data_IF_853223597050
#
_entry.id   IF_853223597050
#
_cell.length_a   1.000
_cell.length_b   1.000
_cell.length_c   1.000
_cell.angle_alpha   90.00
_cell.angle_beta   90.00
_cell.angle_gamma   90.00
#
_symmetry.space_group_name_H-M   'P 1'
#
loop_
_entity.id
_entity.type
_entity.pdbx_description
1 polymer ?
#
# COMPACT_ATOMS: atom_id res chain seq x y z
N UNK A 1 42.62 54.39 -15.40
CA UNK A 1 43.77 53.56 -16.20
C UNK A 1 44.27 52.44 -14.85
N UNK A 2 44.36 51.27 -15.20
CA UNK A 2 45.52 49.85 -14.92
C UNK A 2 45.96 49.88 -13.94
N UNK A 3 46.04 49.16 -13.13
CA UNK A 3 45.51 47.48 -13.30
C UNK A 3 45.74 46.82 -11.53
N UNK A 4 45.32 45.14 -11.75
CA UNK A 4 45.37 44.65 -11.07
C UNK A 4 46.15 44.01 -10.31
N UNK A 5 46.54 43.48 -9.08
CA UNK A 5 47.64 42.56 -8.14
C UNK A 5 46.58 41.77 -7.24
N UNK A 6 46.55 40.49 -7.30
CA UNK A 6 46.64 39.67 -6.62
C UNK A 6 45.79 39.26 -5.45
N UNK A 7 44.19 38.84 -5.35
CA UNK A 7 43.80 37.92 -4.97
C UNK A 7 44.53 37.02 -4.08
N UNK A 8 44.93 37.06 -2.66
CA UNK A 8 44.77 36.14 -1.86
C UNK A 8 43.99 35.52 -1.14
N UNK A 9 43.59 34.30 -0.73
CA UNK A 9 42.48 34.16 -0.14
C UNK A 9 42.80 33.67 0.95
N UNK A 10 42.49 34.35 1.96
CA UNK A 10 41.64 34.21 3.38
C UNK A 10 40.83 33.56 3.48
N UNK A 11 41.39 32.14 4.21
CA UNK A 11 40.19 31.30 4.37
C UNK A 11 39.75 31.75 5.91
N UNK A 12 38.52 32.13 5.67
CA UNK A 12 37.69 32.30 7.21
C UNK A 12 37.03 31.07 7.13
N UNK A 13 37.31 30.47 8.37
CA UNK A 13 36.26 29.38 8.97
C UNK A 13 34.79 29.78 9.49
N UNK A 14 34.18 29.96 8.56
CA UNK A 14 32.74 29.89 8.81
C UNK A 14 32.37 28.47 9.47
N UNK A 15 32.58 28.08 10.37
CA UNK A 15 31.43 26.99 11.23
C UNK A 15 30.36 27.38 12.00
N UNK A 16 29.17 27.81 10.50
CA UNK A 16 28.03 28.19 11.08
C UNK A 16 27.66 26.63 10.99
N UNK A 17 27.35 26.40 12.13
CA UNK A 17 26.54 25.18 12.93
C UNK A 17 25.21 25.10 12.65
N UNK A 18 25.12 24.72 10.97
CA UNK A 18 23.28 24.68 10.36
C UNK A 18 22.98 23.22 11.39
N UNK A 19 22.44 23.64 12.78
CA UNK A 19 21.13 22.47 13.14
C UNK A 19 20.50 22.15 12.19
N UNK A 20 20.81 21.00 11.36
CA UNK A 20 20.13 20.55 10.81
C UNK A 20 18.45 20.72 11.86
N UNK A 21 17.80 20.92 11.25
CA UNK A 21 16.29 20.70 11.83
C UNK A 21 16.07 19.42 10.85
N UNK A 22 16.42 18.12 11.29
CA UNK A 22 15.47 16.76 11.06
C UNK A 22 14.29 17.28 10.77
N UNK A 23 13.54 17.31 9.66
CA UNK A 23 12.06 16.88 9.26
C UNK A 23 12.10 15.92 9.85
N UNK A 24 11.30 16.46 11.53
CA UNK A 24 10.86 15.26 11.92
C UNK A 24 9.72 14.34 10.49
N UNK A 25 10.16 12.82 10.84
CA UNK A 25 9.79 12.34 10.10
C UNK A 25 7.91 12.12 10.31
N UNK A 26 7.40 12.04 9.36
CA UNK A 26 6.12 12.70 9.75
C UNK A 26 5.39 10.65 9.94
N UNK A 27 5.22 10.47 10.82
CA UNK A 27 4.97 9.18 11.47
C UNK A 27 3.64 9.05 10.96
N UNK A 28 3.25 8.75 9.38
CA UNK A 28 1.89 8.37 9.25
C UNK A 28 1.76 6.96 8.91
N UNK A 29 0.91 6.51 9.72
CA UNK A 29 0.02 5.10 9.50
C UNK A 29 -0.08 4.81 7.87
N UNK A 30 0.51 3.96 6.86
CA UNK A 30 0.60 3.60 6.24
C UNK A 30 0.14 1.80 6.31
N UNK A 31 -1.64 2.25 5.44
CA UNK A 31 -2.74 1.13 5.73
C UNK A 31 -3.66 0.28 4.00
N UNK A 32 -4.11 -0.43 4.05
CA UNK A 32 -4.94 -0.35 3.01
C UNK A 32 -6.52 -0.35 3.02
N UNK A 33 -7.36 0.16 2.19
CA UNK A 33 -8.53 0.82 2.73
C UNK A 33 -8.94 0.38 1.49
N UNK A 34 -9.98 -0.55 1.15
CA UNK A 34 -11.23 -0.98 0.24
C UNK A 34 -11.41 -0.24 -0.25
N UNK A 35 -11.72 -0.13 -1.90
CA UNK A 35 -12.47 1.14 -2.68
C UNK A 35 -13.35 0.45 -3.63
N UNK A 36 -14.71 1.17 -3.88
CA UNK A 36 -15.35 0.56 -4.98
C UNK A 36 -14.65 0.75 -6.30
N UNK A 37 -15.19 -0.23 -7.07
CA UNK A 37 -14.67 -0.07 -8.55
C UNK A 37 -15.52 0.86 -9.66
N UNK A 38 -14.68 1.35 -10.12
CA UNK A 38 -15.43 2.37 -11.20
C UNK A 38 -16.69 2.20 -11.73
N UNK A 39 -16.94 0.50 -12.07
CA UNK A 39 -18.31 0.03 -12.81
C UNK A 39 -18.60 -0.75 -11.74
N UNK A 40 -19.70 -0.31 -10.72
CA UNK A 40 -20.75 -1.06 -10.48
C UNK A 40 -21.50 -2.28 -11.17
N UNK A 41 -21.79 -3.23 -11.16
CA UNK A 41 -22.22 -4.35 -11.74
C UNK A 41 -23.68 -4.76 -10.74
N UNK A 42 -24.23 -3.83 -11.22
CA UNK A 42 -25.53 -4.31 -9.90
C UNK A 42 -26.39 -5.48 -10.08
N UNK A 43 -26.75 -6.22 -9.33
CA UNK A 43 -26.94 -7.69 -9.47
C UNK A 43 -26.24 -8.67 -10.04
N UNK A 44 -25.07 -8.46 -10.38
CA UNK A 44 -24.60 -9.23 -10.71
C UNK A 44 -23.91 -10.19 -9.52
N UNK A 45 -23.90 -11.59 -9.00
CA UNK A 45 -23.07 -12.34 -8.25
C UNK A 45 -22.31 -13.02 -9.28
N UNK A 46 -23.11 -13.59 -10.26
CA UNK A 46 -21.74 -14.27 -10.82
C UNK A 46 -21.56 -14.53 -12.26
N UNK A 47 -20.12 -14.41 -12.41
CA UNK A 47 -19.45 -13.89 -13.77
C UNK A 47 -19.14 -15.04 -14.42
N UNK A 48 -19.00 -15.15 -15.66
CA UNK A 48 -17.65 -15.81 -16.35
C UNK A 48 -16.75 -15.03 -17.25
N UNK A 49 -15.61 -15.40 -17.00
CA UNK A 49 -14.92 -14.86 -18.14
C UNK A 49 -14.28 -15.34 -19.48
N UNK A 50 -14.41 -14.83 -20.84
CA UNK A 50 -14.69 -15.29 -22.15
C UNK A 50 -13.27 -15.61 -22.43
N UNK A 51 -12.65 -16.84 -23.52
CA UNK A 51 -11.67 -16.45 -24.04
C UNK A 51 -11.70 -14.68 -24.81
N UNK A 52 -10.33 -14.40 -24.91
CA UNK A 52 -10.29 -12.66 -25.75
C UNK A 52 -9.57 -13.70 -27.08
N UNK A 53 -10.52 -12.68 -28.04
CA UNK A 53 -10.07 -12.53 -29.28
C UNK A 53 -8.66 -12.05 -29.71
N UNK A 54 -7.47 -12.66 -30.03
CA UNK A 54 -6.45 -12.18 -30.35
C UNK A 54 -5.45 -11.87 -31.73
N UNK A 55 -5.33 -10.54 -31.27
CA UNK A 55 -4.34 -10.08 -32.89
C UNK A 55 -2.75 -9.75 -31.98
N UNK A 56 -1.74 -10.13 -32.99
CA UNK A 56 -0.86 -10.29 -32.27
C UNK A 56 0.20 -9.89 -33.56
N UNK A 57 1.68 -9.16 -33.38
CA UNK A 57 2.74 -8.98 -34.35
C UNK A 57 3.32 -8.94 -33.53
N UNK A 58 4.83 -9.67 -33.95
CA UNK A 58 6.04 -9.84 -33.89
C UNK A 58 7.55 -8.83 -34.88
N UNK A 59 8.05 -7.93 -34.50
CA UNK A 59 8.93 -7.05 -35.09
C UNK A 59 9.86 -7.54 -35.30
N UNK A 60 11.34 -8.07 -36.04
CA UNK A 60 12.72 -7.92 -35.12
C UNK A 60 13.73 -7.35 -36.34
N UNK A 61 14.04 -6.77 -35.69
CA UNK A 61 15.58 -5.64 -36.49
C UNK A 61 16.48 -6.80 -36.73
N UNK A 62 17.21 -7.06 -37.83
CA UNK A 62 18.69 -6.97 -38.28
C UNK A 62 19.43 -7.06 -37.48
N UNK A 63 20.15 -7.96 -36.70
CA UNK A 63 21.61 -7.85 -36.21
C UNK A 63 22.47 -6.87 -36.66
N UNK A 64 23.36 -6.22 -36.20
CA UNK A 64 24.74 -5.45 -36.83
C UNK A 64 25.52 -6.79 -36.77
N UNK A 65 26.31 -6.04 -38.11
CA UNK A 65 27.48 -6.49 -39.39
C UNK A 65 28.71 -6.99 -37.90
N UNK A 66 28.72 -8.09 -37.84
CA UNK A 66 29.59 -8.98 -36.82
C UNK A 66 28.81 -9.65 -35.93
N UNK A 67 27.42 -9.53 -35.41
CA UNK A 67 27.61 -9.97 -33.99
C UNK A 67 26.25 -11.11 -34.87
N UNK A 68 26.06 -11.70 -35.65
CA UNK A 68 24.82 -12.60 -36.30
C UNK A 68 25.64 -13.67 -35.88
N UNK A 69 25.16 -14.62 -35.29
CA UNK A 69 25.80 -15.74 -34.36
C UNK A 69 26.29 -16.88 -35.27
N UNK A 70 27.10 -17.79 -35.00
CA UNK A 70 27.07 -18.68 -36.18
C UNK A 70 26.13 -19.34 -36.45
N UNK A 71 25.21 -19.45 -35.68
CA UNK A 71 24.05 -20.17 -36.13
C UNK A 71 22.97 -19.17 -37.28
N UNK A 72 23.32 -17.79 -37.29
CA UNK A 72 22.45 -16.73 -37.62
C UNK A 72 23.07 -16.93 -39.22
N UNK A 73 24.21 -17.19 -39.45
CA UNK A 73 25.10 -17.65 -40.65
C UNK A 73 24.44 -18.66 -41.64
N UNK A 74 24.54 -19.62 -40.52
CA UNK A 74 24.08 -21.30 -41.09
C UNK A 74 22.62 -21.56 -41.32
N UNK A 75 21.94 -20.41 -40.85
CA UNK A 75 20.54 -20.60 -40.81
C UNK A 75 19.85 -20.63 -42.23
N UNK A 76 19.28 -21.54 -42.78
CA UNK A 76 18.96 -21.44 -44.15
C UNK A 76 17.52 -20.97 -44.53
N UNK A 77 17.38 -20.60 -45.87
CA UNK A 77 16.42 -19.99 -46.06
C UNK A 77 14.86 -20.55 -45.49
N UNK A 78 14.95 -22.22 -45.66
CA UNK A 78 13.77 -22.78 -44.66
C UNK A 78 13.60 -22.61 -43.33
N UNK A 79 15.18 -22.31 -42.25
CA UNK A 79 14.57 -21.76 -40.90
C UNK A 79 13.98 -20.47 -40.87
N UNK A 80 14.68 -19.64 -41.66
CA UNK A 80 14.15 -18.26 -41.84
C UNK A 80 12.68 -18.29 -41.83
N UNK A 81 11.99 -19.11 -43.03
CA UNK A 81 10.77 -19.07 -43.20
C UNK A 81 9.90 -20.05 -41.81
N UNK A 82 10.35 -20.86 -41.54
CA UNK A 82 9.90 -21.49 -40.52
C UNK A 82 10.01 -20.15 -39.03
N UNK A 83 11.18 -19.79 -38.97
CA UNK A 83 10.83 -18.50 -37.94
C UNK A 83 9.89 -17.74 -38.30
N UNK A 84 9.89 -17.32 -39.60
CA UNK A 84 8.33 -15.85 -40.00
C UNK A 84 7.67 -17.00 -39.61
N UNK A 85 6.68 -18.08 -39.81
CA UNK A 85 5.82 -18.88 -39.65
C UNK A 85 5.36 -18.89 -38.28
N UNK A 86 6.31 -18.94 -36.89
CA UNK A 86 6.21 -18.88 -35.45
C UNK A 86 6.18 -17.68 -35.09
N UNK A 87 6.62 -16.66 -35.81
CA UNK A 87 6.60 -15.12 -35.24
C UNK A 87 5.02 -14.78 -35.79
N UNK A 88 4.14 -15.12 -36.82
CA UNK A 88 2.82 -15.08 -36.81
C UNK A 88 2.37 -15.62 -36.05
N UNK A 89 2.19 -16.74 -35.22
CA UNK A 89 1.18 -17.52 -34.19
C UNK A 89 2.10 -17.05 -32.85
N UNK A 90 3.01 -16.51 -32.92
CA UNK A 90 3.58 -15.79 -31.35
C UNK A 90 2.29 -15.41 -30.50
N UNK A 91 2.18 -15.41 -29.20
CA UNK A 91 1.36 -14.87 -28.39
C UNK A 91 -0.05 -15.07 -28.94
N UNK A 92 -0.46 -16.01 -29.61
CA UNK A 92 -2.09 -16.70 -30.19
C UNK A 92 -2.40 -16.75 -28.51
N UNK A 93 -1.57 -17.68 -27.50
CA UNK A 93 -2.38 -18.04 -26.29
C UNK A 93 -2.22 -16.62 -25.52
N UNK A 94 -1.83 -15.35 -26.01
CA UNK A 94 -2.12 -13.55 -25.04
C UNK A 94 -4.10 -14.25 -24.67
N UNK A 95 -4.92 -14.34 -25.34
CA UNK A 95 -6.04 -13.97 -24.72
C UNK A 95 -6.65 -15.32 -23.91
N UNK A 96 -6.09 -16.45 -23.76
CA UNK A 96 -6.49 -17.15 -23.08
C UNK A 96 -5.98 -16.72 -21.71
N UNK A 97 -4.68 -16.69 -21.22
CA UNK A 97 -3.51 -15.68 -20.42
C UNK A 97 -4.24 -14.66 -19.88
N UNK A 98 -4.87 -13.55 -20.88
CA UNK A 98 -5.93 -12.66 -19.96
C UNK A 98 -6.64 -13.10 -19.44
N UNK A 99 -7.49 -14.17 -20.16
CA UNK A 99 -8.69 -14.44 -19.37
C UNK A 99 -8.24 -15.54 -18.14
N UNK A 100 -7.55 -16.31 -18.09
CA UNK A 100 -6.81 -16.52 -16.91
C UNK A 100 -6.34 -15.71 -15.67
N UNK A 101 -5.43 -14.91 -16.15
CA UNK A 101 -5.01 -13.73 -14.92
C UNK A 101 -6.09 -12.98 -14.38
N UNK A 102 -6.81 -12.42 -15.42
CA UNK A 102 -8.43 -12.00 -14.24
C UNK A 102 -9.50 -12.61 -13.79
N UNK A 103 -9.43 -13.88 -14.07
CA UNK A 103 -10.45 -15.03 -13.28
C UNK A 103 -8.96 -15.18 -11.84
N UNK A 104 -7.91 -15.07 -11.87
CA UNK A 104 -6.66 -15.22 -10.83
C UNK A 104 -6.99 -14.05 -10.09
N UNK A 105 -7.51 -12.76 -10.43
CA UNK A 105 -7.39 -11.93 -9.96
C UNK A 105 -8.55 -11.80 -9.25
N UNK A 106 -9.96 -12.08 -9.60
CA UNK A 106 -11.48 -11.81 -9.08
C UNK A 106 -11.51 -13.03 -7.95
N UNK A 107 -10.96 -13.99 -7.90
CA UNK A 107 -10.54 -14.66 -6.92
C UNK A 107 -10.00 -14.43 -5.40
N UNK A 108 -8.91 -13.63 -5.73
CA UNK A 108 -8.65 -12.99 -4.83
C UNK A 108 -9.28 -12.34 -3.93
N UNK A 109 -8.99 -12.34 -2.32
CA UNK A 109 -9.64 -11.43 -1.63
C UNK A 109 -9.45 -10.77 -1.24
N UNK A 110 -7.91 -9.81 -1.11
CA UNK A 110 -6.91 -9.10 -0.46
C UNK A 110 -6.26 -8.19 -1.92
N UNK A 111 -6.85 -8.10 -3.26
CA UNK A 111 -6.42 -7.92 -4.46
C UNK A 111 -5.95 -6.00 -3.92
N UNK A 112 -4.66 -5.57 -4.63
CA UNK A 112 -3.84 -3.77 -4.06
C UNK A 112 -3.87 -4.07 -2.93
N UNK A 113 -3.63 -5.28 -2.13
CA UNK A 113 -2.58 -5.48 -1.09
C UNK A 113 -1.13 -5.75 -1.06
N UNK A 114 -0.42 -5.00 -0.40
CA UNK A 114 1.09 -4.61 -1.21
C UNK A 114 1.97 -4.50 0.29
N UNK A 115 2.99 -4.66 -0.30
CA UNK A 115 4.14 -4.24 0.70
C UNK A 115 4.27 -2.71 0.53
N UNK A 116 4.88 -2.19 2.00
CA UNK A 116 4.69 -0.66 2.24
C UNK A 116 5.85 -0.29 2.49
N UNK A 117 6.00 1.03 2.47
CA UNK A 117 7.31 1.52 2.55
C UNK A 117 8.08 1.63 3.99
N UNK A 118 8.99 1.63 4.32
CA UNK A 118 9.59 0.88 5.95
C UNK A 118 11.24 1.59 5.73
N UNK A 119 11.61 2.00 7.09
CA UNK A 119 12.87 2.40 7.26
C UNK A 119 13.05 4.19 7.34
N UNK A 120 14.72 4.41 7.23
CA UNK A 120 15.02 5.30 7.39
C UNK A 120 15.40 6.02 5.28
N UNK A 121 14.99 6.79 5.01
CA UNK A 121 14.22 7.10 3.99
C UNK A 121 13.42 5.72 2.71
N UNK A 122 12.92 5.28 3.50
CA UNK A 122 12.46 4.15 2.63
C UNK A 122 13.10 3.19 2.16
N UNK A 123 14.40 2.65 2.72
CA UNK A 123 14.78 1.71 2.43
C UNK A 123 14.55 0.50 2.55
N UNK A 124 13.71 0.28 3.50
CA UNK A 124 13.18 -0.74 3.83
C UNK A 124 11.35 -1.29 3.62
N UNK A 125 11.22 -2.41 3.35
CA UNK A 125 9.45 -3.05 3.23
C UNK A 125 8.82 -3.53 4.03
N UNK A 126 7.97 -3.31 4.36
CA UNK A 126 7.02 -4.23 5.87
C UNK A 126 5.26 -4.99 4.47
N UNK A 127 5.19 -5.84 4.86
CA UNK A 127 4.06 -6.14 4.56
C UNK A 127 2.72 -4.82 4.73
N UNK A 128 2.15 -4.53 4.37
CA UNK A 128 0.62 -3.85 4.14
C UNK A 128 -0.10 -4.65 4.82
N UNK A 129 -0.89 -3.77 5.25
CA UNK A 129 -2.09 -4.68 6.07
C UNK A 129 -3.79 -3.41 6.09
N UNK A 130 -4.47 -3.96 5.70
CA UNK A 130 -5.87 -3.50 6.18
C UNK A 130 -6.18 -3.99 7.74
N UNK A 131 -6.54 -2.38 8.02
CA UNK A 131 -7.37 -3.12 9.45
C UNK A 131 -9.14 -3.08 9.19
N UNK A 132 -9.86 -2.91 8.34
CA UNK A 132 -11.29 -3.44 8.56
C UNK A 132 -11.39 -4.49 7.92
N UNK A 133 -12.18 -5.13 9.03
CA UNK A 133 -13.03 -5.91 9.42
C UNK A 133 -13.87 -6.60 8.68
N UNK A 134 -13.88 -7.46 7.85
CA UNK A 134 -15.47 -7.88 6.57
C UNK A 134 -14.99 -7.48 5.76
N UNK A 135 -13.94 -6.83 5.03
CA UNK A 135 -13.40 -6.65 3.81
C UNK A 135 -12.66 -7.29 2.76
N UNK A 136 -13.84 -7.82 1.76
CA UNK A 136 -12.43 -8.53 0.19
C UNK A 136 -12.91 -7.56 -0.85
N UNK A 137 -12.12 -8.13 -1.39
CA UNK A 137 -12.43 -7.66 -3.39
C UNK A 137 -13.18 -8.60 -4.02
N UNK A 138 -13.13 -10.08 -3.44
CA UNK A 138 -13.70 -11.39 -4.39
C UNK A 138 -15.49 -11.27 -3.73
N UNK A 139 -15.99 -10.47 -4.43
CA UNK A 139 -17.17 -10.50 -4.44
C UNK A 139 -18.12 -11.26 -5.69
N UNK A 140 -17.60 -11.35 -6.76
CA UNK A 140 -17.91 -12.51 -7.54
C UNK A 140 -17.76 -13.75 -7.30
N UNK A 141 -18.45 -14.60 -7.88
CA UNK A 141 -18.72 -16.34 -7.79
C UNK A 141 -18.16 -16.48 -9.61
N UNK A 142 -16.69 -16.60 -9.66
CA UNK A 142 -16.23 -16.97 -11.31
C UNK A 142 -16.38 -18.46 -11.59
N UNK A 143 -17.10 -18.45 -13.02
CA UNK A 143 -17.05 -19.77 -13.83
C UNK A 143 -15.91 -20.33 -14.09
N UNK A 144 -15.52 -21.10 -14.34
CA UNK A 144 -14.50 -21.52 -15.25
C UNK A 144 -14.55 -21.42 -16.58
N UNK A 145 -13.73 -20.91 -17.00
CA UNK A 145 -13.57 -21.33 -18.31
C UNK A 145 -13.73 -22.13 -19.00
N UNK A 146 -13.47 -23.56 -18.85
CA UNK A 146 -13.66 -24.49 -19.36
C UNK A 146 -15.40 -25.05 -19.65
N UNK A 147 -16.01 -24.45 -18.37
CA UNK A 147 -17.35 -24.88 -18.82
C UNK A 147 -17.49 -24.05 -20.02
N UNK A 148 -17.60 -23.28 -20.18
CA UNK A 148 -17.75 -21.88 -21.08
C UNK A 148 -17.72 -22.23 -22.58
N UNK A 149 -15.99 -23.01 -22.61
CA UNK A 149 -15.66 -23.84 -23.85
C UNK A 149 -16.44 -24.78 -24.21
N UNK A 150 -17.18 -25.59 -23.04
CA UNK A 150 -18.23 -26.89 -23.14
C UNK A 150 -19.06 -26.25 -23.62
N UNK A 151 -19.40 -25.49 -23.09
CA UNK A 151 -21.11 -24.77 -23.96
C UNK A 151 -21.22 -24.41 -25.10
N UNK A 152 -19.60 -23.74 -25.26
CA UNK A 152 -19.57 -22.97 -27.02
C UNK A 152 -19.61 -23.93 -27.63
N UNK A 153 -18.96 -25.07 -27.47
CA UNK A 153 -18.67 -26.48 -28.21
C UNK A 153 -20.30 -27.29 -28.93
N UNK A 154 -21.06 -27.54 -27.52
CA UNK A 154 -22.26 -27.76 -27.72
C UNK A 154 -23.25 -27.18 -28.47
N UNK A 155 -23.26 -25.82 -28.56
CA UNK A 155 -24.17 -25.50 -29.05
C UNK A 155 -23.92 -24.95 -30.16
N UNK A 156 -22.21 -25.73 -30.70
CA UNK A 156 -22.20 -25.12 -32.47
C UNK A 156 -21.73 -24.04 -32.17
N UNK A 157 -22.15 -22.58 -31.39
CA UNK A 157 -21.25 -21.52 -31.53
C UNK A 157 -19.85 -20.78 -32.14
N UNK A 158 -19.03 -22.06 -31.24
CA UNK A 158 -17.40 -21.87 -31.82
C UNK A 158 -17.43 -22.20 -33.60
N UNK A 159 -18.08 -22.71 -34.32
CA UNK A 159 -18.26 -22.88 -35.52
C UNK A 159 -18.68 -21.49 -36.07
N UNK A 160 -19.11 -20.93 -35.65
CA UNK A 160 -20.09 -19.63 -36.28
C UNK A 160 -18.98 -18.95 -36.95
N UNK A 161 -17.85 -18.45 -36.01
CA UNK A 161 -16.67 -17.68 -35.69
C UNK A 161 -17.24 -15.74 -35.69
N UNK A 162 -18.48 -16.11 -35.04
CA UNK A 162 -18.99 -14.91 -34.54
C UNK A 162 -19.83 -14.75 -33.18
N UNK A 163 -18.71 -14.37 -32.39
CA UNK A 163 -19.28 -14.40 -30.88
C UNK A 163 -20.21 -13.10 -30.97
N UNK A 164 -20.85 -13.09 -31.16
CA UNK A 164 -22.08 -11.53 -31.22
C UNK A 164 -22.56 -11.21 -29.12
N UNK A 165 -23.10 -10.12 -28.98
CA UNK A 165 -23.48 -10.54 -27.58
C UNK A 165 -24.93 -11.61 -27.42
N UNK A 166 -25.79 -11.50 -28.33
CA UNK A 166 -26.35 -12.61 -28.50
C UNK A 166 -25.96 -14.14 -27.76
N UNK A 167 -24.95 -14.30 -28.67
CA UNK A 167 -24.52 -16.04 -28.23
C UNK A 167 -24.22 -16.26 -27.02
N UNK A 168 -23.44 -14.25 -26.75
CA UNK A 168 -22.67 -14.64 -25.24
C UNK A 168 -24.03 -14.63 -23.82
N UNK A 169 -24.76 -14.23 -24.23
CA UNK A 169 -26.27 -14.31 -23.15
C UNK A 169 -26.76 -15.68 -23.67
N UNK A 170 -26.82 -16.09 -24.50
CA UNK A 170 -27.16 -17.36 -24.47
C UNK A 170 -26.20 -18.48 -23.88
N UNK A 171 -24.88 -18.43 -23.89
CA UNK A 171 -24.04 -19.35 -23.25
C UNK A 171 -24.16 -18.86 -21.71
N UNK A 172 -24.26 -17.58 -21.33
CA UNK A 172 -24.30 -17.30 -19.82
C UNK A 172 -25.57 -17.84 -19.29
N UNK A 173 -26.69 -17.88 -20.15
CA UNK A 173 -27.90 -18.17 -19.80
C UNK A 173 -27.93 -19.93 -19.15
N UNK A 174 -26.88 -21.06 -20.38
CA UNK A 174 -26.82 -22.34 -19.82
C UNK A 174 -25.95 -22.20 -18.93
N UNK A 175 -24.73 -21.56 -18.71
CA UNK A 175 -23.84 -21.54 -17.14
C UNK A 175 -24.93 -20.80 -15.90
N UNK A 176 -25.78 -20.77 -15.88
CA UNK A 176 -26.28 -19.79 -15.15
C UNK A 176 -25.41 -18.38 -14.63
N UNK A 177 -24.90 -17.80 -15.15
CA UNK A 177 -24.24 -16.40 -14.45
C UNK A 177 -25.06 -15.08 -15.18
N UNK A 178 -24.50 -14.33 -14.32
CA UNK A 178 -25.54 -12.77 -14.18
C UNK A 178 -24.97 -12.07 -15.70
N UNK A 179 -22.94 -11.97 -15.35
CA UNK A 179 -22.78 -11.64 -16.46
C UNK A 179 -21.65 -12.21 -17.22
N UNK A 180 -21.27 -11.73 -18.41
CA UNK A 180 -20.06 -12.51 -19.50
C UNK A 180 -19.25 -11.20 -19.19
N UNK A 181 -18.01 -11.50 -19.16
CA UNK A 181 -16.99 -10.38 -19.78
C UNK A 181 -16.11 -11.18 -21.00
N UNK A 182 -16.15 -10.04 -22.14
CA UNK A 182 -15.52 -10.80 -23.41
C UNK A 182 -14.84 -9.67 -24.18
N UNK A 183 -14.05 -9.71 -24.60
CA UNK A 183 -13.30 -8.96 -25.24
C UNK A 183 -12.47 -9.32 -26.61
N UNK A 184 -11.38 -8.53 -26.84
CA UNK A 184 -10.08 -8.81 -27.39
C UNK A 184 -8.68 -8.41 -26.98
N UNK A 185 -7.53 -8.81 -27.49
CA UNK A 185 -5.96 -8.49 -27.04
C UNK A 185 -5.52 -8.18 -28.12
N UNK A 186 -4.80 -6.96 -28.32
CA UNK A 186 -3.54 -7.11 -29.14
C UNK A 186 -2.07 -7.13 -28.79
N UNK A 187 -1.29 -7.80 -29.16
CA UNK A 187 -0.45 -7.82 -28.60
C UNK A 187 1.01 -7.37 -29.85
N UNK A 188 1.67 -6.12 -29.81
CA UNK A 188 2.86 -5.81 -30.68
C UNK A 188 4.21 -5.86 -29.52
N UNK A 189 4.53 -6.20 -30.28
CA UNK A 189 5.97 -7.00 -30.07
C UNK A 189 7.52 -6.72 -30.75
N UNK A 190 8.96 -5.77 -30.34
CA UNK A 190 9.25 -5.08 -31.16
C UNK A 190 11.01 -5.52 -30.38
N UNK A 191 11.68 -6.22 -31.34
CA UNK A 191 13.08 -6.32 -31.12
C UNK A 191 14.26 -5.51 -31.74
N UNK A 192 14.67 -4.04 -31.56
CA UNK A 192 15.46 -2.93 -32.18
C UNK A 192 16.85 -2.83 -31.76
N UNK A 193 17.68 -2.95 -32.83
CA UNK A 193 18.91 -2.19 -33.02
C UNK A 193 19.17 -0.91 -32.86
N UNK A 194 19.68 0.03 -31.82
CA UNK A 194 20.41 1.24 -31.23
C UNK A 194 21.74 1.18 -30.91
N UNK A 195 21.85 2.48 -31.47
CA UNK A 195 23.47 2.65 -31.11
C UNK A 195 23.25 3.58 -30.43
N UNK A 196 24.07 3.85 -29.02
CA UNK A 196 24.55 4.49 -27.82
C UNK A 196 25.67 4.92 -27.94
N UNK A 197 26.22 6.53 -27.34
CA UNK A 197 28.01 6.76 -27.26
C UNK A 197 27.91 6.52 -26.34
N UNK A 198 28.59 6.03 -25.64
CA UNK A 198 29.54 5.84 -24.39
C UNK A 198 30.96 6.94 -24.11
N UNK A 199 31.43 7.08 -23.10
CA UNK A 199 32.64 7.91 -23.03
C UNK A 199 33.79 7.16 -22.11
N UNK A 200 34.88 7.05 -22.62
CA UNK A 200 35.54 6.49 -21.57
C UNK A 200 37.17 7.03 -21.63
N UNK A 201 37.54 7.88 -20.78
CA UNK A 201 38.72 8.19 -20.88
C UNK A 201 38.92 9.57 -21.88
N UNK A 202 37.92 10.58 -21.68
CA UNK A 202 37.63 11.51 -22.72
C UNK A 202 37.65 10.95 -24.18
N UNK A 203 37.18 9.73 -24.62
CA UNK A 203 37.22 9.54 -25.88
C UNK A 203 35.82 8.68 -25.75
N UNK A 204 34.78 9.21 -27.29
CA UNK A 204 33.45 8.70 -27.59
C UNK A 204 34.07 7.55 -28.59
N UNK A 205 32.96 6.62 -27.82
CA UNK A 205 32.52 5.38 -28.57
C UNK A 205 31.45 4.43 -28.83
N UNK A 206 30.59 4.50 -29.92
CA UNK A 206 29.51 3.87 -30.18
C UNK A 206 29.24 2.16 -29.56
N UNK A 207 28.11 2.19 -28.83
CA UNK A 207 27.81 0.51 -28.56
C UNK A 207 26.92 0.27 -29.06
N UNK A 208 26.52 -1.32 -29.71
CA UNK A 208 25.15 -1.75 -29.97
C UNK A 208 24.46 -1.66 -29.10
N UNK A 209 23.08 -1.73 -28.75
CA UNK A 209 22.63 -1.89 -27.73
C UNK A 209 21.11 -2.73 -28.40
N UNK A 210 20.56 -3.81 -27.97
CA UNK A 210 19.35 -4.42 -28.14
C UNK A 210 18.58 -3.95 -27.48
N UNK A 211 16.92 -3.80 -27.63
CA UNK A 211 16.18 -2.78 -27.11
C UNK A 211 14.92 -4.03 -27.25
N UNK A 212 14.49 -4.66 -26.60
CA UNK A 212 13.12 -5.46 -26.39
C UNK A 212 11.64 -4.08 -25.81
N UNK A 213 10.50 -3.76 -26.66
CA UNK A 213 9.78 -3.22 -26.51
C UNK A 213 8.37 -4.31 -26.97
N UNK A 214 7.71 -4.84 -25.46
CA UNK A 214 6.31 -5.24 -25.82
C UNK A 214 5.05 -4.00 -25.30
N UNK A 215 4.23 -4.05 -25.95
CA UNK A 215 2.97 -3.29 -25.77
C UNK A 215 1.86 -4.32 -25.96
N UNK A 216 1.10 -4.24 -25.17
CA UNK A 216 -0.23 -4.74 -25.08
C UNK A 216 -1.65 -4.04 -24.75
N UNK A 217 -2.55 -4.13 -25.53
CA UNK A 217 -3.88 -3.21 -25.36
C UNK A 217 -4.64 -4.75 -25.80
N UNK A 218 -5.93 -4.37 -24.43
CA UNK A 218 -7.00 -5.12 -24.58
C UNK A 218 -8.50 -4.14 -24.36
N UNK A 219 -9.70 -4.73 -24.37
CA UNK A 219 -10.45 -4.21 -24.51
C UNK A 219 -11.52 -5.27 -23.97
N UNK A 220 -12.63 -4.70 -22.69
CA UNK A 220 -13.49 -5.50 -22.42
C UNK A 220 -15.01 -5.36 -22.56
N UNK A 221 -15.68 -6.15 -22.98
CA UNK A 221 -17.24 -5.56 -22.76
C UNK A 221 -17.98 -6.63 -21.98
N UNK A 222 -18.57 -5.99 -21.10
CA UNK A 222 -19.64 -6.55 -19.80
C UNK A 222 -20.73 -6.71 -20.43
N UNK A 223 -21.58 -8.13 -20.81
CA UNK A 223 -22.63 -8.48 -21.30
C UNK A 223 -23.60 -8.89 -19.98
N UNK A 224 -24.61 -8.44 -19.43
CA UNK A 224 -25.84 -8.33 -18.82
C UNK A 224 -26.50 -10.03 -19.51
N UNK A 225 -26.36 -11.00 -18.71
CA UNK A 225 -27.56 -12.17 -19.78
C UNK A 225 -28.70 -12.24 -19.45
N UNK A 226 -29.39 -11.51 -18.42
CA UNK A 226 -30.81 -11.45 -18.54
C UNK A 226 -31.31 -10.53 -19.77
N UNK A 227 -30.47 -9.57 -19.76
CA UNK A 227 -31.07 -8.58 -21.26
C UNK A 227 -30.37 -8.63 -22.10
N UNK A 228 -29.20 -9.35 -22.15
CA UNK A 228 -28.20 -8.83 -23.69
C UNK A 228 -27.77 -7.93 -23.63
N UNK A 229 -27.48 -6.84 -22.71
CA UNK A 229 -27.10 -5.53 -22.85
C UNK A 229 -25.67 -5.56 -22.41
N UNK A 230 -24.85 -4.74 -23.18
CA UNK A 230 -23.46 -4.23 -22.60
C UNK A 230 -23.11 -3.33 -21.28
N UNK A 231 -23.21 -3.55 -20.04
CA UNK A 231 -23.52 -3.09 -18.80
C UNK A 231 -22.38 -2.45 -18.60
N UNK A 232 -21.08 -2.60 -19.31
CA UNK A 232 -19.50 -1.95 -19.05
C UNK A 232 -18.79 -2.17 -20.16
N UNK A 233 -17.82 -1.31 -20.47
CA UNK A 233 -16.43 -1.38 -21.62
C UNK A 233 -15.80 -0.91 -21.19
N UNK A 234 -14.53 -1.89 -20.77
CA UNK A 234 -13.01 -0.42 -20.69
C UNK A 234 -12.03 -1.31 -21.65
N UNK A 235 -10.84 -0.14 -21.81
CA UNK A 235 -9.79 -0.47 -22.61
C UNK A 235 -8.52 -0.56 -21.10
N UNK A 236 -7.96 -1.26 -21.70
CA UNK A 236 -6.79 -1.03 -20.88
C UNK A 236 -5.25 -1.38 -21.79
N UNK A 237 -4.09 -0.93 -21.48
CA UNK A 237 -2.81 -1.05 -22.38
C UNK A 237 -1.89 -0.80 -20.71
N UNK A 238 -0.60 -1.86 -21.61
CA UNK A 238 0.92 -1.67 -20.82
C UNK A 238 1.65 -1.40 -21.76
N UNK A 239 2.93 -0.76 -21.65
CA UNK A 239 3.88 -1.05 -22.07
C UNK A 239 5.11 -1.95 -21.40
N UNK A 240 5.43 -2.62 -21.53
CA UNK A 240 6.96 -3.06 -21.20
C UNK A 240 8.45 -2.74 -21.76
N UNK A 241 9.69 -2.07 -21.50
CA UNK A 241 10.81 -2.05 -22.43
C UNK A 241 11.79 -2.45 -21.27
N UNK A 242 13.03 -2.88 -22.39
CA UNK A 242 14.37 -3.70 -21.48
C UNK A 242 15.18 -3.38 -22.97
N UNK A 243 16.18 -3.16 -22.51
CA UNK A 243 17.54 -2.79 -22.84
C UNK A 243 18.84 -3.18 -22.58
N UNK A 244 19.60 -3.87 -23.50
CA UNK A 244 21.37 -4.20 -23.05
C UNK A 244 21.97 -3.84 -24.52
N UNK A 245 22.89 -3.43 -24.01
CA UNK A 245 23.94 -2.75 -24.68
C UNK A 245 25.36 -3.69 -24.65
N UNK A 246 26.09 -3.75 -25.15
CA UNK A 246 27.46 -4.16 -25.29
C UNK A 246 28.29 -3.79 -24.02
N UNK A 247 28.68 -4.67 -23.63
CA UNK A 247 29.17 -4.46 -22.59
C UNK A 247 28.36 -4.27 -21.02
N UNK A 248 27.15 -4.45 -20.79
CA UNK A 248 26.17 -4.26 -19.72
C UNK A 248 26.09 -5.59 -19.22
N UNK A 249 26.09 -6.15 -17.81
CA UNK A 249 25.96 -7.25 -17.15
C UNK A 249 24.69 -7.62 -17.38
N UNK A 250 24.16 -9.15 -17.29
CA UNK A 250 22.80 -9.26 -17.21
C UNK A 250 21.58 -9.66 -19.12
N UNK A 251 21.11 -10.55 -19.03
CA UNK A 251 20.55 -10.93 -19.93
C UNK A 251 19.35 -9.94 -20.57
N UNK A 252 18.95 -9.86 -21.34
CA UNK A 252 17.53 -9.48 -22.01
C UNK A 252 16.88 -10.26 -21.45
N UNK A 253 15.21 -10.41 -21.42
CA UNK A 253 14.29 -11.19 -20.79
C UNK A 253 13.38 -11.82 -22.07
N UNK A 254 13.04 -12.97 -22.15
CA UNK A 254 12.28 -13.69 -23.20
C UNK A 254 11.28 -12.41 -23.48
N UNK A 255 11.10 -12.61 -24.74
CA UNK A 255 10.16 -12.02 -25.27
C UNK A 255 8.14 -12.21 -24.77
N UNK A 256 8.06 -13.35 -24.49
CA UNK A 256 6.75 -13.93 -23.86
C UNK A 256 7.10 -13.25 -22.48
N UNK A 257 8.25 -13.40 -21.89
CA UNK A 257 8.31 -12.83 -20.19
C UNK A 257 7.93 -10.93 -19.93
N UNK A 258 8.61 -10.55 -21.13
CA UNK A 258 7.91 -8.98 -21.18
C UNK A 258 6.31 -9.16 -21.57
N UNK A 259 6.44 -9.75 -22.30
CA UNK A 259 4.33 -10.11 -22.68
C UNK A 259 3.51 -10.61 -21.43
N UNK A 260 3.97 -10.90 -20.73
CA UNK A 260 3.19 -11.68 -19.51
C UNK A 260 3.23 -10.40 -18.75
N UNK A 261 4.35 -9.91 -18.37
CA UNK A 261 4.28 -8.69 -17.25
C UNK A 261 2.97 -7.38 -17.85
N UNK A 262 3.20 -7.57 -19.15
CA UNK A 262 1.81 -6.66 -19.92
C UNK A 262 0.54 -7.14 -19.76
N UNK A 263 0.30 -8.20 -19.60
CA UNK A 263 -0.78 -8.92 -19.92
C UNK A 263 -1.45 -9.02 -18.27
N UNK A 264 -0.46 -9.21 -17.30
CA UNK A 264 -1.00 -8.98 -15.86
C UNK A 264 -1.18 -7.62 -15.38
N UNK A 265 -0.70 -6.84 -15.55
CA UNK A 265 -0.85 -5.24 -15.43
C UNK A 265 -1.92 -4.78 -16.06
N UNK A 266 -2.28 -5.28 -17.03
CA UNK A 266 -4.03 -5.04 -18.19
C UNK A 266 -4.64 -5.97 -17.70
N UNK A 267 -4.50 -6.93 -16.81
CA UNK A 267 -5.77 -7.67 -16.14
C UNK A 267 -6.16 -6.89 -14.75
N UNK A 268 -5.11 -6.74 -14.15
CA UNK A 268 -5.56 -6.04 -13.10
C UNK A 268 -6.25 -4.41 -13.15
N UNK A 269 -5.88 -3.80 -14.26
CA UNK A 269 -6.39 -2.76 -14.62
C UNK A 269 -7.94 -2.90 -15.07
N UNK A 270 -7.95 -3.72 -16.02
CA UNK A 270 -9.42 -4.48 -16.57
C UNK A 270 -10.36 -4.76 -15.53
N UNK A 271 -9.79 -5.37 -14.19
CA UNK A 271 -10.40 -5.98 -13.28
C UNK A 271 -10.82 -5.16 -12.36
N UNK A 272 -9.94 -4.10 -11.90
CA UNK A 272 -10.41 -3.38 -11.42
C UNK A 272 -11.51 -1.92 -11.49
N UNK A 273 -12.03 -1.83 -12.90
CA UNK A 273 -12.72 -1.24 -13.60
C UNK A 273 -14.03 -1.97 -13.16
N UNK A 274 -14.08 -2.81 -12.29
CA UNK A 274 -15.28 -3.70 -11.93
C UNK A 274 -15.84 -4.75 -10.70
N UNK A 275 -14.55 -4.65 -10.12
CA UNK A 275 -14.44 -5.57 -8.85
C UNK A 275 -13.50 -4.59 -8.05
N UNK A 276 -13.69 -4.33 -6.74
CA UNK A 276 -13.17 -3.63 -5.55
C UNK A 276 -11.99 -3.89 -5.81
N UNK A 277 -11.15 -3.00 -5.25
CA UNK A 277 -9.84 -3.25 -4.93
C UNK A 277 -9.01 -2.56 -3.33
N UNK A 278 -7.99 -3.28 -2.94
CA UNK A 278 -7.53 -2.48 -1.55
C UNK A 278 -6.65 -0.91 -2.45
N UNK A 279 -6.52 -0.04 -1.86
CA UNK A 279 -6.02 1.47 -2.26
C UNK A 279 -4.74 1.78 -0.96
N UNK A 280 -3.64 1.70 -1.40
CA UNK A 280 -2.92 2.37 -0.22
C UNK A 280 -3.19 3.36 0.15
N UNK A 281 -3.38 3.41 1.52
CA UNK A 281 -3.91 4.99 2.19
C UNK A 281 -2.37 5.57 2.83
N UNK A 282 -2.65 6.84 2.72
CA UNK A 282 -0.98 7.52 3.89
C UNK A 282 -2.10 8.27 5.12
N UNK A 283 -2.34 7.67 6.44
CA UNK A 283 -3.22 8.68 7.34
C UNK A 283 -2.00 9.21 7.74
N UNK A 284 -2.17 11.04 7.97
CA UNK A 284 -1.56 11.77 8.96
C UNK A 284 -1.78 11.59 10.19
N UNK A 285 -1.03 11.59 11.09
CA UNK A 285 -1.75 12.21 12.67
C UNK A 285 -1.06 13.70 12.98
N UNK A 286 -1.81 14.36 13.93
CA UNK A 286 -0.97 15.51 14.75
C UNK A 286 -0.54 14.87 15.86
N UNK A 287 0.30 15.57 15.73
CA UNK A 287 1.51 15.62 17.32
C UNK A 287 1.95 16.60 18.34
N UNK A 288 0.95 17.65 17.66
CA UNK A 288 0.98 18.89 18.83
C UNK A 288 -0.43 18.78 19.66
N UNK A 289 0.23 17.78 20.77
CA UNK A 289 -1.26 17.84 21.86
C UNK A 289 -0.74 18.49 23.50
N UNK A 290 0.52 19.46 22.97
CA UNK A 290 0.96 19.68 24.33
C UNK A 290 2.03 19.06 25.15
N UNK A 291 2.94 19.56 25.85
CA UNK A 291 4.20 19.38 25.83
C UNK A 291 3.92 17.76 27.56
N UNK A 292 2.62 18.40 28.12
CA UNK A 292 2.41 17.40 29.42
C UNK A 292 1.75 16.22 28.85
N UNK A 293 1.46 15.72 27.83
CA UNK A 293 1.19 14.56 26.89
C UNK A 293 2.51 14.15 25.77
N UNK A 294 3.59 14.48 26.39
CA UNK A 294 4.84 14.00 25.19
C UNK A 294 4.76 12.13 25.61
N UNK A 295 4.35 11.64 26.76
CA UNK A 295 4.60 10.39 26.97
C UNK A 295 3.61 9.09 26.11
N UNK A 296 2.54 9.96 26.12
CA UNK A 296 1.40 9.25 25.78
C UNK A 296 1.73 9.25 23.88
N UNK A 297 2.27 10.59 23.47
CA UNK A 297 2.15 10.98 22.09
C UNK A 297 3.67 10.30 21.21
N UNK A 298 4.68 9.65 22.21
CA UNK A 298 5.81 8.53 22.74
C UNK A 298 5.56 7.08 21.70
N UNK A 299 4.58 6.83 23.10
CA UNK A 299 4.11 5.65 23.34
C UNK A 299 2.87 5.13 21.96
N UNK A 300 2.12 6.40 21.24
CA UNK A 300 1.05 5.99 20.68
C UNK A 300 2.43 6.04 18.91
N UNK A 301 2.69 6.92 18.62
CA UNK A 301 4.26 6.90 17.87
C UNK A 301 4.48 5.43 17.61
N UNK A 302 4.70 4.62 18.75
CA UNK A 302 5.68 3.14 18.82
C UNK A 302 4.50 2.55 18.12
N UNK A 303 3.47 2.47 18.57
CA UNK A 303 2.04 1.97 18.52
C UNK A 303 1.50 1.69 17.24
N UNK A 304 1.69 2.99 16.69
CA UNK A 304 1.31 3.00 15.61
C UNK A 304 2.30 2.61 14.08
N UNK A 305 3.55 2.69 14.39
CA UNK A 305 5.04 1.78 13.44
C UNK A 305 4.47 0.16 13.43
N UNK A 306 3.94 -0.31 14.39
CA UNK A 306 3.90 -1.63 15.31
C UNK A 306 2.84 -2.35 14.78
N UNK A 307 1.76 -1.14 14.21
CA UNK A 307 0.05 -1.22 13.82
C UNK A 307 -0.38 -2.27 15.08
N UNK A 308 -0.28 -1.82 15.98
CA UNK A 308 -0.96 -1.54 17.62
C UNK A 308 -1.53 -0.61 17.76
N UNK A 309 -3.27 -0.71 16.46
CA UNK A 309 -3.69 0.51 16.83
C UNK A 309 -5.05 0.77 17.99
N UNK A 310 -4.62 -0.51 18.52
CA UNK A 310 -5.19 -0.54 19.88
C UNK A 310 -4.81 -0.01 21.32
N UNK A 311 -3.48 0.01 21.38
CA UNK A 311 -2.55 0.60 21.92
C UNK A 311 -2.69 2.22 21.58
N UNK A 312 -2.38 2.69 20.28
CA UNK A 312 -2.65 4.14 19.86
C UNK A 312 -3.62 4.58 20.25
N UNK A 313 -4.85 4.05 19.96
CA UNK A 313 -5.97 5.22 20.36
C UNK A 313 -6.25 4.68 21.70
N UNK A 314 -5.98 4.01 22.87
CA UNK A 314 -5.55 4.27 24.62
C UNK A 314 -5.12 4.78 25.08
N UNK A 315 -3.82 5.54 24.42
CA UNK A 315 -2.93 6.94 24.64
C UNK A 315 -3.51 8.39 24.19
N UNK A 316 -4.40 8.21 23.17
CA UNK A 316 -4.96 9.11 22.18
C UNK A 316 -6.09 9.51 23.31
N UNK A 317 -7.04 8.56 23.91
CA UNK A 317 -8.63 8.35 24.33
C UNK A 317 -7.84 8.89 25.97
N UNK A 318 -6.88 8.48 26.41
CA UNK A 318 -6.67 8.97 27.66
C UNK A 318 -6.08 10.74 27.58
N UNK A 319 -5.60 10.77 27.00
CA UNK A 319 -5.38 12.55 26.86
C UNK A 319 -6.89 13.31 26.55
N UNK A 320 -7.83 12.80 25.50
CA UNK A 320 -9.31 13.02 25.50
C UNK A 320 -9.70 13.06 26.96
N UNK A 321 -9.48 12.02 27.69
CA UNK A 321 -10.25 11.74 29.17
C UNK A 321 -9.67 13.63 30.13
N UNK A 322 -8.68 13.22 30.13
CA UNK A 322 -7.55 14.52 30.72
C UNK A 322 -7.74 16.10 30.52
N UNK A 323 -8.24 16.34 28.86
CA UNK A 323 -8.42 17.30 28.44
C UNK A 323 -9.37 16.95 27.23
N UNK A 324 -10.53 17.31 27.04
CA UNK A 324 -11.19 16.84 26.32
C UNK A 324 -11.29 17.77 24.87
N UNK A 325 -10.70 19.03 25.35
CA UNK A 325 -10.91 19.63 23.72
C UNK A 325 -9.24 19.99 23.41
N UNK A 326 -8.84 19.23 23.28
CA UNK A 326 -7.28 18.69 22.75
C UNK A 326 -7.79 18.29 21.07
N UNK A 327 -7.73 19.10 20.48
CA UNK A 327 -8.05 18.94 18.93
C UNK A 327 -6.98 18.12 18.27
N UNK A 328 -5.69 17.68 19.36
CA UNK A 328 -4.35 16.82 18.54
C UNK A 328 -5.10 15.42 18.55
N UNK A 329 -5.41 15.01 20.20
CA UNK A 329 -5.51 13.54 20.43
C UNK A 329 -7.21 13.43 20.09
N UNK A 330 -8.27 14.23 19.42
CA UNK A 330 -9.37 13.98 18.84
C UNK A 330 -9.18 13.83 17.65
N UNK A 331 -8.33 14.33 16.96
CA UNK A 331 -8.03 14.37 15.46
C UNK A 331 -7.59 12.70 15.31
N UNK A 332 -6.45 12.39 16.13
CA UNK A 332 -5.86 11.31 15.68
C UNK A 332 -6.64 10.04 15.95
N UNK A 333 -8.07 10.22 17.61
CA UNK A 333 -8.80 9.63 17.44
C UNK A 333 -9.75 9.10 16.50
N UNK A 334 -9.85 10.16 15.52
CA UNK A 334 -10.83 10.11 14.42
C UNK A 334 -10.18 9.33 13.31
N UNK A 335 -8.61 9.50 13.04
CA UNK A 335 -7.76 8.60 12.53
C UNK A 335 -7.40 7.31 12.74
N UNK A 336 -7.60 6.98 13.74
CA UNK A 336 -7.87 5.23 13.94
C UNK A 336 -8.77 4.87 13.55
N UNK A 337 -10.13 5.50 13.89
CA UNK A 337 -11.30 5.29 14.05
C UNK A 337 -11.67 4.97 12.36
N UNK A 338 -11.14 5.92 11.69
CA UNK A 338 -10.56 5.55 9.55
C UNK A 338 -9.90 4.70 9.41
N UNK A 339 -8.78 4.31 10.38
CA UNK A 339 -8.41 2.86 9.51
C UNK A 339 -8.71 1.93 9.82
N UNK A 340 -9.79 1.67 11.08
CA UNK A 340 -10.26 0.42 11.21
C UNK A 340 -12.01 0.10 10.02
N UNK A 341 -12.28 1.60 9.27
CA UNK A 341 -13.77 1.40 9.02
C UNK A 341 -14.87 2.36 9.57
N UNK A 342 -14.31 3.21 10.63
CA UNK A 342 -15.43 3.17 11.91
C UNK A 342 -15.69 4.74 11.19
N UNK A 343 -16.10 4.97 10.01
CA UNK A 343 -16.29 6.30 9.04
C UNK A 343 -17.26 7.69 9.81
N UNK A 344 -18.07 6.77 10.52
CA UNK A 344 -19.37 7.47 11.23
C UNK A 344 -18.67 8.30 12.80
N UNK A 345 -17.88 7.64 13.40
CA UNK A 345 -16.97 7.39 14.59
C UNK A 345 -15.87 8.78 14.44
N UNK A 346 -15.21 8.38 12.85
CA UNK A 346 -13.84 9.11 12.61
C UNK A 346 -14.70 10.68 12.32
N UNK A 347 -15.87 10.24 11.25
CA UNK A 347 -16.60 12.03 10.67
C UNK A 347 -16.70 12.80 12.20
N UNK A 348 -17.16 12.32 13.37
CA UNK A 348 -17.84 12.99 14.72
C UNK A 348 -16.39 13.87 14.98
N UNK A 349 -15.36 12.81 15.16
CA UNK A 349 -14.12 13.26 16.31
C UNK A 349 -13.26 14.61 14.82
N UNK A 350 -13.49 14.17 13.79
CA UNK A 350 -12.85 15.44 12.62
C UNK A 350 -13.34 16.55 13.00
N UNK A 351 -14.89 16.47 12.86
CA UNK A 351 -15.62 17.48 12.99
C UNK A 351 -15.33 18.33 14.55
N UNK A 352 -15.00 17.59 15.35
CA UNK A 352 -14.93 18.37 16.80
C UNK A 352 -13.77 19.15 16.55
N UNK A 353 -12.55 18.31 16.16
CA UNK A 353 -11.33 18.49 15.93
C UNK A 353 -10.98 19.99 15.53
N UNK A 354 -11.61 20.00 14.54
CA UNK A 354 -12.00 20.75 13.35
C UNK A 354 -12.78 22.27 13.75
N UNK A 355 -14.15 21.98 14.78
CA UNK A 355 -14.02 23.10 15.19
C UNK A 355 -13.47 23.85 16.30
N UNK A 356 -12.26 23.57 16.79
CA UNK A 356 -11.14 23.78 17.70
C UNK A 356 -9.92 24.49 17.37
N UNK A 357 -10.05 23.96 15.54
CA UNK A 357 -8.76 24.43 15.45
C UNK A 357 -9.04 24.23 13.41
N UNK A 358 -9.48 25.34 13.12
CA UNK A 358 -9.80 25.44 11.47
C UNK A 358 -9.43 25.28 10.44
N UNK A 359 -7.59 26.58 10.65
CA UNK A 359 -6.71 26.87 10.25
C UNK A 359 -5.88 25.52 9.52
N UNK A 360 -5.86 24.55 10.30
CA UNK A 360 -5.18 22.90 10.03
C UNK A 360 -5.50 22.57 8.52
N UNK A 361 -4.95 22.39 7.41
CA UNK A 361 -5.38 22.19 6.14
C UNK A 361 -5.86 20.82 6.19
N UNK A 362 -4.98 19.62 7.15
CA UNK A 362 -4.76 18.31 7.09
C UNK A 362 -6.64 17.83 7.92
N UNK A 363 -6.76 18.36 8.90
CA UNK A 363 -8.68 18.27 9.08
C UNK A 363 -9.41 18.26 8.18
N UNK A 364 -9.02 19.58 6.90
CA UNK A 364 -10.23 19.55 6.29
C UNK A 364 -10.23 18.62 5.29
N UNK A 365 -8.49 18.47 4.92
CA UNK A 365 -7.97 17.38 4.10
C UNK A 365 -8.45 15.24 4.39
N UNK A 366 -8.69 15.44 5.98
CA UNK A 366 -9.58 14.34 6.46
C UNK A 366 -11.06 14.21 6.48
N UNK A 367 -12.11 14.99 6.76
CA UNK A 367 -13.33 15.49 6.29
C UNK A 367 -13.66 15.28 5.28
N UNK A 368 -13.25 15.80 3.73
CA UNK A 368 -13.00 15.55 2.76
C UNK A 368 -12.88 14.05 2.20
N UNK A 369 -11.70 13.59 2.37
CA UNK A 369 -11.56 12.43 2.57
C UNK A 369 -12.49 11.27 3.55
N UNK A 370 -13.27 11.70 4.54
CA UNK A 370 -14.19 10.87 5.36
C UNK A 370 -15.23 10.54 4.53
N UNK A 371 -15.76 12.10 3.97
CA UNK A 371 -16.99 11.98 3.06
C UNK A 371 -16.85 11.02 2.08
N UNK A 372 -16.29 11.31 1.21
CA UNK A 372 -15.95 10.30 0.18
C UNK A 372 -15.80 9.03 0.27
N UNK A 373 -15.68 8.13 1.70
CA UNK A 373 -15.15 6.93 2.20
C UNK A 373 -16.42 6.67 2.38
N UNK A 374 -17.83 7.41 3.07
CA UNK A 374 -18.85 7.03 3.45
C UNK A 374 -19.68 6.79 2.37
N UNK A 375 -19.79 7.29 1.44
CA UNK A 375 -19.76 7.17 0.14
C UNK A 375 -20.09 6.37 -0.94
N UNK A 376 -18.45 5.73 -0.40
CA UNK A 376 -18.13 4.26 -1.41
C UNK A 376 -18.46 3.31 -0.38
N UNK A 377 -18.64 3.46 1.00
CA UNK A 377 -19.08 1.98 1.40
C UNK A 377 -20.53 1.99 1.16
N UNK A 378 -21.33 3.26 1.39
CA UNK A 378 -23.08 2.83 0.93
C UNK A 378 -22.92 1.70 -0.71
N UNK A 379 -21.92 2.32 -1.26
CA UNK A 379 -21.51 1.65 -3.19
C UNK A 379 -20.81 0.26 -2.50
N UNK A 380 -20.10 0.14 -1.63
CA UNK A 380 -19.87 -1.27 -1.55
C UNK A 380 -20.72 -2.41 -0.97
N UNK A 381 -21.80 -1.77 0.33
CA UNK A 381 -22.64 -2.67 0.66
C UNK A 381 -23.68 -3.11 -0.25
N UNK A 382 -24.00 -2.11 -1.23
CA UNK A 382 -24.63 -2.68 -2.44
C UNK A 382 -24.46 -4.14 -3.04
N UNK A 383 -22.77 -4.22 -3.21
CA UNK A 383 -22.45 -5.48 -3.21
C UNK A 383 -22.36 -6.41 -2.42
N UNK A 384 -23.08 -6.23 -0.68
CA UNK A 384 -23.00 -7.01 0.09
C UNK A 384 -21.50 -6.84 1.09
N UNK A 385 -20.89 -6.69 0.56
CA UNK A 385 -19.39 -6.53 2.11
C UNK A 385 -20.13 -5.49 2.80
N UNK A 386 -19.93 -6.12 4.11
CA UNK A 386 -20.79 -5.46 5.32
C UNK A 386 -19.17 -5.49 6.11
N UNK A 387 -18.72 -4.03 6.69
CA UNK A 387 -18.16 -3.88 7.64
C UNK A 387 -18.19 -4.52 8.82
N UNK A 388 -17.56 -4.81 9.40
CA UNK A 388 -17.67 -5.02 11.01
C UNK A 388 -17.46 -4.00 11.29
N UNK A 389 -18.09 -3.49 12.41
CA UNK A 389 -18.02 -2.09 13.61
C UNK A 389 -16.55 -2.76 14.38
N UNK A 390 -15.35 -1.87 14.42
CA UNK A 390 -14.24 -2.13 15.45
C UNK A 390 -14.75 -1.47 16.50
N UNK A 391 -14.73 -2.30 17.63
CA UNK A 391 -14.60 -1.45 18.97
C UNK A 391 -13.33 -1.36 19.33
N UNK A 392 -12.68 0.00 19.87
CA UNK A 392 -11.54 0.02 20.53
C UNK A 392 -12.24 -0.03 22.16
N UNK A 393 -11.77 -1.07 22.77
CA UNK A 393 -12.17 -1.43 23.90
C UNK A 393 -11.33 -1.04 24.99
N UNK A 394 -11.88 0.51 25.75
CA UNK A 394 -10.75 0.73 26.88
C UNK A 394 -11.21 0.26 27.85
N UNK A 395 -11.30 -0.17 29.12
CA UNK A 395 -11.86 -0.10 30.12
C UNK A 395 -11.20 1.02 31.10
N UNK A 396 -12.41 1.92 31.83
CA UNK A 396 -11.90 2.45 32.82
C UNK A 396 -10.24 1.94 33.82
N UNK A 397 -10.15 1.04 33.65
CA UNK A 397 -8.96 0.31 34.22
C UNK A 397 -7.72 1.11 33.51
N UNK A 398 -8.32 0.44 32.36
CA UNK A 398 -7.04 0.61 31.01
C UNK A 398 -6.79 1.81 30.76
N UNK A 399 -7.99 2.85 30.60
CA UNK A 399 -7.55 4.48 30.78
C UNK A 399 -6.42 4.83 32.18
N UNK A 400 -7.28 4.50 33.49
CA UNK A 400 -6.66 4.58 34.65
C UNK A 400 -5.07 4.06 34.46
N UNK A 401 -4.81 3.09 34.23
CA UNK A 401 -3.19 2.85 33.95
C UNK A 401 -2.23 3.15 32.72
N UNK A 402 -2.92 3.63 31.80
CA UNK A 402 -1.93 4.16 30.23
C UNK A 402 -2.15 5.54 30.90
N UNK A 403 -2.77 6.70 31.93
CA UNK A 403 -2.70 7.84 32.16
C UNK A 403 -1.55 8.06 33.56
N UNK A 404 -1.27 6.63 34.05
CA UNK A 404 -0.68 6.30 35.30
C UNK A 404 1.20 6.77 34.35
N UNK A 405 1.42 7.98 35.12
CA UNK A 405 2.93 8.55 34.84
C UNK A 405 3.82 7.03 35.18
N UNK A 406 5.09 6.80 34.79
CA UNK A 406 5.68 5.56 35.63
C UNK A 406 7.37 6.20 35.91
N UNK A 407 8.00 5.85 36.71
CA UNK A 407 9.19 5.96 37.27
C UNK A 407 9.98 4.43 37.40
N UNK A 408 11.22 4.27 36.30
CA UNK A 408 11.81 3.48 36.52
C UNK A 408 13.19 3.96 37.71
N UNK A 409 13.05 2.84 38.61
CA UNK A 409 14.49 2.80 39.66
C UNK A 409 15.84 2.28 38.84
N UNK A 410 17.15 3.25 39.04
CA UNK A 410 17.95 3.19 39.10
C UNK A 410 18.99 2.20 39.61
N UNK A 411 19.65 1.54 38.37
CA UNK A 411 20.27 0.28 38.81
C UNK A 411 20.05 -1.17 38.96
N UNK A 412 20.75 -1.95 39.08
CA UNK A 412 20.27 -3.46 39.02
C UNK A 412 19.89 -3.91 40.09
N UNK A 413 19.00 -5.21 39.45
CA UNK A 413 18.03 -5.78 40.58
C UNK A 413 18.63 -6.13 41.62
N UNK A 414 20.25 -5.91 41.97
CA UNK A 414 20.73 -6.26 43.49
C UNK A 414 20.72 -5.00 43.83
N UNK A 415 20.61 -3.85 43.67
CA UNK A 415 20.66 -2.71 44.13
C UNK A 415 19.31 -2.41 45.16
N UNK A 416 19.57 -2.04 46.55
CA UNK A 416 17.81 -1.37 46.97
C UNK A 416 17.96 -0.38 47.18
N UNK A 417 16.96 0.28 47.09
CA UNK A 417 16.51 1.51 47.36
C UNK A 417 15.47 1.69 48.11
N UNK A 418 15.96 3.02 48.66
CA UNK A 418 14.53 3.30 49.55
C UNK A 418 13.43 4.09 49.68
N UNK A 419 12.50 3.41 49.79
CA UNK A 419 10.98 4.32 49.73
C UNK A 419 10.67 4.76 51.14
N UNK A 420 10.69 6.22 51.29
CA UNK A 420 10.44 7.22 52.60
C UNK A 420 8.67 7.38 53.01
N UNK A 421 8.69 7.35 53.94
CA UNK A 421 7.49 8.02 54.65
C UNK A 421 6.65 9.49 54.29
N UNK A 422 7.59 9.96 54.13
CA UNK A 422 7.55 11.75 53.72
C UNK A 422 9.25 12.21 52.93
N UNK A 423 8.93 13.48 52.21
CA UNK A 423 9.93 13.77 51.16
C UNK A 423 11.12 14.10 51.37
N UNK A 424 11.70 13.97 52.83
CA UNK A 424 12.77 13.77 53.31
C UNK A 424 13.75 12.91 53.33
N UNK A 425 15.19 12.88 53.44
CA UNK A 425 15.88 12.11 53.81
C UNK A 425 16.05 10.89 55.33
N UNK A 426 15.48 12.05 56.45
CA UNK A 426 15.11 11.85 57.69
C UNK A 426 14.13 10.88 57.89
N UNK A 427 13.24 10.41 57.17
CA UNK A 427 11.75 9.75 57.05
C UNK A 427 12.29 8.49 57.40
N UNK A 428 11.30 7.95 57.91
CA UNK A 428 11.34 6.47 58.10
C UNK A 428 10.84 5.38 56.53
N UNK A 429 11.77 4.39 56.10
CA UNK A 429 12.21 4.00 54.97
C UNK A 429 10.83 2.74 55.05
N UNK A 430 9.58 2.97 54.29
CA UNK A 430 8.40 2.38 53.85
C UNK A 430 8.86 0.87 53.67
N UNK A 431 9.32 1.13 52.63
CA UNK A 431 9.98 -0.38 52.04
C UNK A 431 11.18 -0.23 51.45
N UNK A 432 11.96 -1.11 50.87
CA UNK A 432 13.31 -1.14 49.69
C UNK A 432 12.69 -1.69 48.70
N UNK A 433 13.22 -1.65 47.96
CA UNK A 433 12.80 -2.13 46.11
C UNK A 433 13.71 -2.00 45.40
N UNK A 434 13.92 -3.18 44.35
CA UNK A 434 15.06 -3.56 43.95
C UNK A 434 15.19 -2.35 42.42
N UNK A 435 16.05 -2.13 42.23
CA UNK A 435 16.68 -1.81 40.65
C UNK A 435 16.18 -1.91 39.66
N UNK A 436 15.89 -1.13 38.95
CA UNK A 436 15.34 -1.46 37.07
C UNK A 436 13.78 -2.16 37.26
N UNK A 437 12.97 -1.40 38.66
CA UNK A 437 11.92 -1.88 38.28
C UNK A 437 10.88 -0.44 37.85
N UNK A 438 9.52 -0.77 37.58
CA UNK A 438 8.67 0.00 37.17
C UNK A 438 7.62 0.45 38.45
N UNK A 439 7.36 1.65 38.37
CA UNK A 439 6.60 2.23 40.02
C UNK A 439 6.02 3.53 39.29
N UNK A 440 4.50 3.31 40.02
CA UNK A 440 3.24 4.28 39.42
C UNK A 440 3.92 5.86 40.13
N UNK A 441 4.49 6.72 39.48
CA UNK A 441 4.26 8.13 40.51
C UNK A 441 2.99 8.99 40.28
N UNK A 442 2.83 9.39 41.33
CA UNK A 442 1.72 10.12 42.16
C UNK A 442 1.75 11.72 42.00
N UNK A 443 2.99 12.01 42.65
CA UNK A 443 3.27 13.46 42.15
C UNK A 443 4.84 13.30 42.34
N UNK A 444 5.33 14.59 41.35
CA UNK A 444 6.23 15.14 40.72
C UNK A 444 6.83 16.58 41.58
N UNK A 445 7.98 16.39 42.37
CA UNK A 445 8.80 17.38 43.00
C UNK A 445 10.04 17.42 42.75
N UNK A 446 10.84 18.94 42.56
CA UNK A 446 12.46 18.84 42.21
C UNK A 446 13.10 17.60 42.76
N UNK A 447 12.98 17.44 43.93
CA UNK A 447 13.90 16.50 44.53
C UNK A 447 13.35 15.23 45.16
N UNK A 448 12.01 15.11 45.22
CA UNK A 448 11.39 13.70 45.58
C UNK A 448 10.00 13.42 44.41
N UNK A 449 9.72 11.90 43.91
CA UNK A 449 8.95 11.25 43.66
C UNK A 449 7.87 10.12 44.46
N UNK A 450 6.58 10.83 44.95
CA UNK A 450 5.64 10.34 45.57
C UNK A 450 5.09 9.25 44.81
N UNK A 451 5.51 7.75 45.04
CA UNK A 451 5.03 6.41 44.08
C UNK A 451 4.58 5.68 44.71
N UNK A 452 3.70 4.86 44.13
CA UNK A 452 2.62 3.62 44.26
C UNK A 452 3.38 2.61 43.97
N UNK A 453 3.57 1.74 45.06
CA UNK A 453 3.89 0.46 44.64
C UNK A 453 3.00 -0.71 44.32
N UNK A 454 3.64 -2.28 43.72
CA UNK A 454 2.47 -2.94 43.27
C UNK A 454 1.99 -3.57 44.08
N UNK A 455 2.06 -3.36 45.82
CA UNK A 455 1.30 -4.27 47.00
C UNK A 455 0.60 -2.97 47.55
N UNK A 456 0.08 -1.69 46.57
CA UNK A 456 -0.65 -0.39 46.58
C UNK A 456 -0.18 0.53 47.60
N UNK A 457 0.88 0.31 48.38
CA UNK A 457 1.65 0.90 49.55
C UNK A 457 1.93 2.48 48.67
N UNK A 458 2.15 3.30 49.04
CA UNK A 458 2.75 4.85 48.68
C UNK A 458 4.16 5.47 49.85
N UNK A 459 4.86 6.03 48.88
CA UNK A 459 6.01 6.55 48.90
C UNK A 459 6.84 7.27 48.49
N UNK A 460 7.88 8.15 49.14
CA UNK A 460 8.84 8.72 48.21
C UNK A 460 9.84 8.28 47.81
N UNK A 461 10.40 8.63 47.04
CA UNK A 461 11.96 8.26 45.76
C UNK A 461 12.42 9.25 45.77
N UNK A 462 13.88 9.68 46.09
CA UNK A 462 14.81 10.66 45.71
C UNK A 462 14.54 10.53 44.18
N UNK A 463 14.36 11.87 43.70
CA UNK A 463 14.23 12.31 42.24
C UNK A 463 15.79 11.85 41.51
N UNK A 464 16.82 11.72 42.24
CA UNK A 464 18.04 11.36 41.64
C UNK A 464 17.98 9.93 41.38
N UNK A 465 17.28 8.98 42.46
CA UNK A 465 17.00 7.51 42.13
C UNK A 465 16.65 6.85 41.04
N UNK A 466 15.65 7.99 40.84
CA UNK A 466 14.70 7.23 39.77
C UNK A 466 15.01 7.67 38.17
N UNK A 467 14.66 7.68 37.42
CA UNK A 467 14.32 8.23 36.28
C UNK A 467 12.84 8.02 35.58
N UNK A 468 12.16 9.28 35.35
CA UNK A 468 10.59 8.64 34.82
C UNK A 468 10.75 8.58 33.55
N UNK A 469 10.11 7.55 33.69
CA UNK A 469 9.81 7.07 32.02
C UNK A 469 8.86 7.75 31.34
N UNK A 470 9.30 8.70 30.82
CA UNK A 470 8.25 9.79 29.85
C UNK A 470 7.98 8.75 28.88
#
# INVERSE_FOLDING_TARGET
MLSQTNRWYFLCFLFVCLLAITPAMSQDLQCFVLTPPDQILAGVKQIAIADFSVTSSYAEDDAPSGKKNTFDKILGAVEKSAAAERNKTRFNDAGRKLSDLMTGALIKSDRGVGNVSSGFLGLGSKEGKSFQSGAFTNIFRVVERSQIQQVMNELQLSQTGVVDEASAAQVGRVLGVDAIVMGNVNVSFQDRWLKEEREKDKKKYQVDCEKRQANVSASIRIIKVETGEVIGTKDGQEKQEKKKCEGDYGDLPLPEALVDQCLEKVADELVDYFAPEFALQKLKFEYDMGNDYKRHTDIAKQAIKDYDLSTAYLQFAAIVEQDPYNHAANFNAGVLHEAVGNFKKAQEKYNFAFSLKSDEGKYRDAQKRIAKQTTFWDQLNTLGIVLQEHEFSATQAELKSATVTKVVTKGSGSIRLDIKAEPNAASATVVKVPGGIELELLESSKDWFKVKLPDGKQGYLAASQAQIRK
#
